data_IF_270859613232
#
_entry.id   IF_270859613232
#
_cell.length_a   1.000
_cell.length_b   1.000
_cell.length_c   1.000
_cell.angle_alpha   90.00
_cell.angle_beta   90.00
_cell.angle_gamma   90.00
#
_symmetry.space_group_name_H-M   'P 1'
#
loop_
_entity.id
_entity.type
_entity.pdbx_description
1 polymer ?
#
# COMPACT_ATOMS: atom_id res chain seq x y z
N UNK A 1 -2.30 -13.90 -28.98
CA UNK A 1 -3.62 -14.34 -28.30
C UNK A 1 -3.81 -15.20 -27.30
N UNK A 2 -4.24 -14.99 -26.50
CA UNK A 2 -4.29 -16.28 -25.71
C UNK A 2 -5.24 -17.37 -26.03
N UNK A 3 -4.19 -18.60 -25.84
CA UNK A 3 -5.04 -20.07 -25.86
C UNK A 3 -4.75 -21.11 -25.29
N UNK A 4 -6.01 -21.56 -24.59
CA UNK A 4 -5.76 -22.98 -23.85
C UNK A 4 -5.54 -24.01 -23.78
N UNK A 5 -5.47 -24.61 -25.59
CA UNK A 5 -4.25 -25.44 -26.10
C UNK A 5 -2.94 -25.16 -26.20
N UNK A 6 -2.84 -23.72 -26.29
CA UNK A 6 -1.12 -23.90 -26.41
C UNK A 6 -0.29 -23.21 -25.27
N UNK A 7 -1.26 -23.27 -23.83
CA UNK A 7 -1.00 -23.20 -22.77
C UNK A 7 0.04 -21.73 -22.53
N UNK A 8 -0.44 -20.98 -23.04
CA UNK A 8 0.56 -19.25 -23.59
C UNK A 8 0.03 -18.43 -22.11
N UNK A 9 -0.43 -18.72 -21.44
CA UNK A 9 -1.07 -18.03 -20.17
C UNK A 9 -0.85 -18.84 -18.93
N UNK A 10 -0.67 -18.68 -17.86
CA UNK A 10 -0.38 -19.20 -16.60
C UNK A 10 -2.15 -19.98 -15.96
N UNK A 11 -2.50 -20.45 -15.46
CA UNK A 11 -3.39 -21.16 -14.94
C UNK A 11 -3.80 -20.17 -13.47
N UNK A 12 -4.97 -19.74 -13.61
CA UNK A 12 -5.77 -19.03 -12.84
C UNK A 12 -5.74 -19.66 -11.58
N UNK A 13 -6.10 -20.56 -11.13
CA UNK A 13 -6.37 -21.45 -9.81
C UNK A 13 -4.73 -21.64 -9.44
N UNK A 14 -4.02 -21.71 -10.03
CA UNK A 14 -2.49 -22.17 -10.07
C UNK A 14 -1.76 -20.45 -9.02
N UNK A 15 -2.14 -19.80 -10.28
CA UNK A 15 -1.96 -18.06 -9.54
C UNK A 15 -2.28 -17.94 -8.08
N UNK A 16 -3.83 -18.01 -8.03
CA UNK A 16 -4.56 -18.13 -6.95
C UNK A 16 -3.91 -18.61 -5.83
N UNK A 17 -3.82 -20.29 -6.03
CA UNK A 17 -3.05 -20.59 -4.74
C UNK A 17 -1.26 -20.36 -4.01
N UNK A 18 -0.92 -19.56 -5.58
CA UNK A 18 -0.01 -19.57 -5.10
C UNK A 18 0.76 -18.15 -4.84
N UNK A 19 0.39 -16.79 -5.38
CA UNK A 19 0.24 -15.45 -5.47
C UNK A 19 -1.10 -14.68 -4.44
N UNK A 20 -1.97 -15.30 -4.70
CA UNK A 20 -2.81 -15.05 -4.00
C UNK A 20 -4.19 -14.31 -5.45
N UNK A 21 -5.62 -13.78 -4.81
CA UNK A 21 -6.14 -13.45 -6.00
C UNK A 21 -5.76 -11.46 -6.11
N UNK A 22 -5.16 -11.29 -4.80
CA UNK A 22 -5.09 -9.53 -5.09
C UNK A 22 -4.03 -9.03 -6.18
N UNK A 23 -3.39 -10.38 -6.05
CA UNK A 23 -2.14 -10.44 -6.66
C UNK A 23 -2.46 -10.29 -8.18
N UNK A 24 -3.22 -10.64 -8.96
CA UNK A 24 -3.91 -11.09 -10.35
C UNK A 24 -4.91 -9.81 -9.75
N UNK A 25 -5.71 -9.71 -9.49
CA UNK A 25 -6.56 -8.71 -9.77
C UNK A 25 -5.66 -7.05 -9.34
N UNK A 26 -4.86 -6.89 -9.28
CA UNK A 26 -3.75 -6.14 -8.66
C UNK A 26 -2.86 -5.34 -10.61
N UNK A 27 -2.41 -7.04 -10.64
CA UNK A 27 -2.08 -6.74 -11.82
C UNK A 27 -3.05 -6.60 -13.30
N UNK A 28 -4.28 -6.86 -13.34
CA UNK A 28 -4.87 -6.37 -14.20
C UNK A 28 -5.46 -4.76 -14.25
N UNK A 29 -5.95 -4.74 -13.02
CA UNK A 29 -6.47 -3.26 -12.61
C UNK A 29 -5.06 -1.95 -12.82
N UNK A 30 -3.96 -2.72 -12.77
CA UNK A 30 -2.75 -1.53 -13.08
C UNK A 30 -2.16 -1.82 -14.33
N UNK A 31 -2.66 -2.73 -15.24
CA UNK A 31 -2.35 -2.81 -16.48
C UNK A 31 -3.11 -1.87 -17.44
N UNK A 32 -2.61 -1.58 -18.28
CA UNK A 32 -3.12 -0.85 -19.61
C UNK A 32 -4.11 -1.20 -20.57
N UNK A 33 -4.72 -2.57 -19.91
CA UNK A 33 -5.83 -3.32 -20.72
C UNK A 33 -7.29 -2.42 -20.82
N UNK A 34 -7.24 -2.07 -19.48
CA UNK A 34 -8.36 -1.38 -19.70
C UNK A 34 -8.37 0.14 -20.37
N UNK A 35 -7.19 0.83 -21.15
CA UNK A 35 -7.27 1.87 -21.80
C UNK A 35 -6.92 1.13 -23.54
N UNK A 36 -7.13 -0.12 -23.77
CA UNK A 36 -6.83 -0.88 -25.01
C UNK A 36 -5.98 -2.10 -25.56
N UNK A 37 -4.86 -1.53 -24.50
CA UNK A 37 -3.59 -1.71 -24.52
C UNK A 37 -3.62 -3.45 -24.84
N UNK A 38 -2.45 -3.86 -25.36
CA UNK A 38 -1.93 -5.42 -25.26
C UNK A 38 -1.60 -5.69 -23.41
N UNK A 39 -2.13 -6.68 -23.39
CA UNK A 39 -1.60 -7.66 -21.84
C UNK A 39 -0.83 -8.94 -21.94
N UNK A 40 0.08 -9.01 -21.89
CA UNK A 40 1.06 -10.14 -21.53
C UNK A 40 0.81 -10.19 -20.52
N UNK A 41 0.10 -11.68 -20.03
CA UNK A 41 -0.42 -12.53 -18.49
C UNK A 41 0.95 -13.82 -18.52
N UNK A 42 1.83 -13.07 -17.26
CA UNK A 42 3.13 -13.51 -16.88
C UNK A 42 2.87 -13.98 -15.80
N UNK A 43 3.45 -14.66 -15.28
CA UNK A 43 3.57 -15.02 -13.21
C UNK A 43 4.53 -14.03 -13.22
N UNK A 44 5.84 -13.56 -13.59
CA UNK A 44 6.79 -12.63 -13.28
C UNK A 44 5.97 -11.02 -13.13
N UNK A 45 4.73 -10.73 -14.19
CA UNK A 45 4.18 -9.55 -14.02
C UNK A 45 3.79 -9.29 -12.68
N UNK A 46 2.89 -10.88 -12.36
CA UNK A 46 1.80 -10.69 -11.77
C UNK A 46 2.66 -10.82 -10.19
N UNK A 47 3.73 -11.30 -10.32
CA UNK A 47 4.23 -11.17 -8.73
C UNK A 47 5.32 -9.92 -8.45
N UNK A 48 5.11 -9.06 -9.57
CA UNK A 48 5.91 -7.69 -9.71
C UNK A 48 5.25 -6.67 -8.85
N UNK A 49 3.84 -6.83 -9.16
CA UNK A 49 2.79 -6.01 -8.10
C UNK A 49 3.27 -6.36 -6.95
N UNK A 50 2.75 -7.89 -6.23
CA UNK A 50 3.18 -7.94 -4.92
C UNK A 50 4.66 -7.45 -4.42
N UNK A 51 5.62 -7.22 -4.84
CA UNK A 51 6.95 -6.90 -4.78
C UNK A 51 6.83 -4.97 -4.79
N UNK A 52 6.08 -5.04 -5.48
CA UNK A 52 5.92 -3.29 -5.95
C UNK A 52 4.97 -2.47 -4.60
N UNK A 53 3.87 -3.24 -4.34
CA UNK A 53 2.85 -2.43 -3.36
C UNK A 53 2.57 -3.25 -2.06
N UNK A 54 2.16 -4.35 -2.66
CA UNK A 54 1.68 -5.25 -1.14
C UNK A 54 2.51 -5.57 -0.57
N UNK A 55 3.86 -5.85 -0.44
CA UNK A 55 4.76 -6.26 0.45
C UNK A 55 5.65 -5.23 0.98
N UNK A 56 5.68 -3.62 0.41
CA UNK A 56 5.72 -2.72 1.23
C UNK A 56 4.74 -2.20 2.02
N UNK A 57 3.26 -2.14 1.87
CA UNK A 57 2.56 -2.07 2.74
C UNK A 57 2.63 -2.97 3.90
N UNK A 58 2.21 -4.08 3.79
CA UNK A 58 2.80 -5.54 4.71
C UNK A 58 4.01 -5.47 5.73
N UNK A 59 4.44 -4.98 4.76
CA UNK A 59 6.28 -4.89 6.13
C UNK A 59 6.10 -3.24 7.17
N UNK A 60 5.56 -2.22 6.15
CA UNK A 60 4.65 -1.37 7.12
C UNK A 60 3.73 -1.13 8.13
N UNK A 61 2.75 -1.90 7.98
CA UNK A 61 2.20 -2.24 8.92
C UNK A 61 3.19 -3.39 9.68
N UNK A 62 3.69 -4.54 9.60
CA UNK A 62 3.98 -5.27 10.46
C UNK A 62 5.36 -4.65 11.21
N UNK A 63 5.87 -3.50 10.85
CA UNK A 63 6.57 -2.68 11.29
C UNK A 63 5.66 -1.91 12.25
N UNK A 64 5.34 -1.21 12.58
CA UNK A 64 3.69 -0.60 12.75
C UNK A 64 3.33 -1.34 14.08
N UNK A 65 2.94 -2.73 13.80
CA UNK A 65 2.48 -3.34 15.05
C UNK A 65 3.26 -3.88 16.09
N UNK A 66 4.74 -4.46 15.32
CA UNK A 66 5.60 -5.07 16.06
C UNK A 66 6.01 -3.47 16.96
N UNK A 67 6.08 -2.34 16.92
CA UNK A 67 6.83 -1.18 17.80
C UNK A 67 5.74 -1.07 18.46
N UNK A 68 4.30 -1.09 17.65
CA UNK A 68 3.77 -0.12 18.96
C UNK A 68 2.97 -1.60 19.99
N UNK A 69 3.05 -2.39 19.68
CA UNK A 69 2.96 -3.90 20.69
C UNK A 69 4.16 -3.50 21.40
N UNK A 70 5.51 -3.78 21.16
CA UNK A 70 6.59 -3.54 21.95
C UNK A 70 6.18 -2.32 22.79
N UNK A 71 5.69 -1.23 22.88
CA UNK A 71 5.60 0.04 23.58
C UNK A 71 4.34 -0.24 23.93
N UNK A 72 3.49 -0.94 24.17
CA UNK A 72 2.30 -0.94 24.73
C UNK A 72 1.11 -0.36 24.56
N UNK A 73 1.24 0.82 23.38
CA UNK A 73 0.36 2.12 23.20
C UNK A 73 -0.27 1.61 22.39
N UNK A 74 -1.63 1.98 22.05
CA UNK A 74 -2.66 2.04 21.37
C UNK A 74 -2.80 3.21 20.67
N UNK A 75 -2.47 3.15 19.76
CA UNK A 75 -2.29 4.40 18.12
C UNK A 75 -3.88 4.95 18.17
N UNK A 76 -3.60 6.09 17.67
CA UNK A 76 -5.09 6.79 17.64
C UNK A 76 -5.10 7.18 16.36
N UNK A 77 -6.18 7.32 15.33
CA UNK A 77 -6.12 8.04 14.35
C UNK A 77 -6.43 9.79 14.22
N UNK A 78 -5.26 10.44 13.72
CA UNK A 78 -4.56 11.45 14.04
C UNK A 78 -4.13 11.95 12.89
N UNK A 79 -4.71 13.53 12.39
CA UNK A 79 -3.92 14.47 11.63
C UNK A 79 -3.04 15.56 12.56
N UNK A 80 -2.97 15.21 13.29
CA UNK A 80 -2.83 16.31 14.25
C UNK A 80 -1.00 16.14 14.39
N UNK A 81 -0.25 16.15 14.16
CA UNK A 81 1.36 16.15 14.54
C UNK A 81 2.10 17.85 14.51
N UNK A 82 2.97 17.67 15.56
CA UNK A 82 3.94 18.71 15.32
C UNK A 82 5.30 18.47 14.14
N UNK A 83 5.53 16.94 14.36
CA UNK A 83 6.64 17.16 13.68
C UNK A 83 6.59 17.33 11.98
N UNK A 84 7.72 17.59 11.20
CA UNK A 84 7.22 18.36 10.42
C UNK A 84 7.78 16.94 9.00
N UNK A 85 8.19 15.72 9.51
CA UNK A 85 8.13 14.58 8.59
C UNK A 85 6.83 14.39 9.08
N UNK A 86 6.21 14.18 10.07
CA UNK A 86 4.40 13.79 10.23
C UNK A 86 3.50 14.47 9.18
N UNK A 87 3.41 15.59 9.45
CA UNK A 87 2.93 16.55 8.61
C UNK A 87 3.42 16.36 7.12
N UNK A 88 4.15 16.25 6.80
CA UNK A 88 4.41 15.98 4.92
C UNK A 88 3.71 14.85 4.93
N UNK A 89 4.31 13.50 5.68
CA UNK A 89 3.54 12.32 4.89
C UNK A 89 1.89 12.57 4.88
N UNK A 90 1.41 13.16 6.17
CA UNK A 90 -0.36 13.42 6.03
C UNK A 90 -0.80 13.84 4.93
N UNK A 91 -0.17 15.31 4.48
CA UNK A 91 -0.19 15.85 3.33
C UNK A 91 -0.19 15.22 1.68
N UNK A 92 1.00 14.39 1.77
CA UNK A 92 0.97 13.36 0.59
C UNK A 92 -0.26 12.01 0.62
N UNK A 93 -0.46 11.94 1.81
CA UNK A 93 -1.84 11.21 2.50
C UNK A 93 -3.14 11.41 1.55
N UNK A 94 -3.25 12.90 2.24
CA UNK A 94 -4.82 13.59 1.42
C UNK A 94 -4.20 13.86 -0.12
N UNK A 95 -3.27 14.00 -0.63
CA UNK A 95 -3.41 13.86 -1.85
C UNK A 95 -3.63 13.27 -2.38
N UNK A 96 -2.89 11.67 -2.05
CA UNK A 96 -3.47 10.44 -2.49
C UNK A 96 -4.88 9.81 -2.58
N UNK A 97 -5.57 10.33 -1.55
CA UNK A 97 -6.82 10.23 -1.58
C UNK A 97 -7.70 10.80 -2.83
N UNK A 98 -7.28 12.07 -3.39
CA UNK A 98 -7.74 13.16 -4.54
C UNK A 98 -7.19 12.43 -5.13
N UNK A 99 -6.24 12.36 -5.61
CA UNK A 99 -6.03 12.05 -6.71
C UNK A 99 -6.44 10.77 -7.42
N UNK A 100 -6.63 9.76 -6.32
CA UNK A 100 -6.64 8.14 -6.43
C UNK A 100 -8.40 7.81 -6.65
N UNK A 101 -8.67 8.86 -6.02
CA UNK A 101 -10.64 8.98 -6.32
C UNK A 101 -10.68 9.74 -7.55
N UNK A 102 -10.03 10.53 -8.10
CA UNK A 102 -10.13 11.43 -9.65
C UNK A 102 -9.82 10.00 -10.69
N UNK A 103 -8.60 9.41 -10.35
CA UNK A 103 -8.16 8.49 -11.11
C UNK A 103 -9.26 7.40 -11.40
N UNK A 104 -9.84 6.81 -10.54
CA UNK A 104 -11.00 5.71 -10.87
C UNK A 104 -12.15 6.64 -10.76
N UNK A 105 -13.00 7.57 -10.66
CA UNK A 105 -13.81 7.89 -11.40
C UNK A 105 -13.63 8.29 -13.15
N UNK A 106 -12.63 8.68 -13.69
CA UNK A 106 -12.25 8.66 -14.76
C UNK A 106 -12.30 6.93 -15.19
N UNK A 107 -12.31 5.64 -14.69
CA UNK A 107 -12.05 4.29 -15.01
C UNK A 107 -10.22 4.20 -15.02
N UNK A 108 -9.66 5.08 -14.89
CA UNK A 108 -8.02 5.23 -14.81
C UNK A 108 -7.58 4.53 -13.64
N UNK A 109 -7.48 3.20 -13.48
CA UNK A 109 -7.09 1.89 -12.47
C UNK A 109 -5.42 2.13 -12.54
N UNK A 110 -4.85 2.35 -13.92
CA UNK A 110 -3.24 2.19 -14.03
C UNK A 110 -2.61 3.54 -13.28
N UNK A 111 -3.36 4.79 -13.69
CA UNK A 111 -2.82 5.65 -13.03
C UNK A 111 -2.78 5.53 -11.64
N UNK A 112 -3.99 5.42 -10.98
CA UNK A 112 -3.91 4.84 -9.83
C UNK A 112 -2.96 4.29 -9.29
N UNK A 113 -2.89 3.24 -9.79
CA UNK A 113 -2.20 2.22 -9.09
C UNK A 113 -0.86 2.88 -9.14
N UNK A 114 -0.09 3.73 -10.13
CA UNK A 114 1.16 3.88 -10.14
C UNK A 114 1.33 5.15 -8.62
N UNK A 115 0.29 5.71 -8.75
CA UNK A 115 0.15 6.61 -7.29
C UNK A 115 0.12 5.58 -5.69
N UNK A 116 -0.65 4.98 -5.96
CA UNK A 116 -0.39 3.61 -4.71
C UNK A 116 1.25 3.06 -4.71
N UNK A 117 1.95 3.08 -5.68
CA UNK A 117 3.24 2.56 -5.66
C UNK A 117 4.57 3.85 -5.30
N UNK A 118 4.08 4.70 -6.00
CA UNK A 118 5.02 6.03 -5.22
C UNK A 118 4.63 6.25 -4.06
N UNK A 119 3.38 6.26 -3.32
CA UNK A 119 2.92 6.70 -2.24
C UNK A 119 3.86 5.65 -1.33
N UNK A 120 3.49 4.33 -1.71
CA UNK A 120 3.82 3.52 -0.92
C UNK A 120 5.66 3.38 -0.50
N UNK A 121 6.34 3.82 -1.80
CA UNK A 121 7.79 4.08 -1.72
C UNK A 121 8.46 5.08 -1.19
N UNK A 122 7.56 6.70 -1.19
CA UNK A 122 7.50 7.09 -0.32
C UNK A 122 7.45 7.36 1.28
N UNK A 123 6.75 6.61 1.79
CA UNK A 123 5.66 5.84 3.11
C UNK A 123 7.09 5.57 3.74
N UNK A 124 7.51 3.62 2.88
CA UNK A 124 8.79 3.46 3.41
C UNK A 124 10.19 3.72 3.66
N UNK A 125 10.63 3.93 2.61
CA UNK A 125 11.97 4.24 1.76
C UNK A 125 12.43 5.63 2.34
N UNK A 126 11.53 6.50 2.45
CA UNK A 126 11.78 7.99 3.16
C UNK A 126 11.05 8.22 4.55
N UNK A 127 9.86 8.05 4.63
CA UNK A 127 8.84 8.85 5.88
C UNK A 127 9.66 7.31 7.00
N UNK A 128 9.50 6.19 7.13
CA UNK A 128 9.01 5.05 8.06
C UNK A 128 10.92 5.24 8.27
N UNK A 129 12.05 5.02 7.31
CA UNK A 129 13.20 5.10 7.54
C UNK A 129 13.71 6.10 8.08
N UNK A 130 13.50 7.27 8.09
CA UNK A 130 14.14 8.69 8.46
C UNK A 130 13.39 9.10 9.92
N UNK A 131 11.89 8.18 10.21
CA UNK A 131 11.13 8.34 11.21
C UNK A 131 11.68 6.91 12.81
N UNK A 132 12.81 6.54 12.05
CA UNK A 132 12.50 4.87 12.67
C UNK A 132 12.63 5.13 13.88
N UNK A 133 13.84 5.88 14.36
CA UNK A 133 14.06 6.54 15.67
C UNK A 133 13.29 6.67 16.76
N UNK A 134 12.06 7.15 16.31
CA UNK A 134 10.77 8.05 16.82
C UNK A 134 10.09 6.87 17.33
N UNK A 135 10.37 5.67 17.16
CA UNK A 135 9.70 4.30 17.18
C UNK A 135 10.21 3.48 18.49
N UNK A 136 11.48 4.01 18.14
CA UNK A 136 12.56 3.55 20.02
C UNK A 136 12.39 4.48 20.80
N UNK A 137 11.60 5.44 20.81
CA UNK A 137 11.06 6.28 22.04
C UNK A 137 10.31 5.93 23.46
N UNK A 138 10.23 6.49 24.51
CA UNK A 138 9.12 6.37 25.39
C UNK A 138 8.14 6.95 25.03
N UNK A 139 6.94 6.42 25.03
CA UNK A 139 5.89 6.80 24.28
C UNK A 139 5.14 7.55 25.25
N UNK A 140 5.22 7.44 26.77
CA UNK A 140 4.92 7.94 27.73
C UNK A 140 5.65 9.59 27.89
N UNK A 141 6.90 9.67 27.50
CA UNK A 141 7.89 10.60 27.84
C UNK A 141 7.99 11.50 27.30
N UNK A 142 8.11 10.97 25.11
CA UNK A 142 7.96 11.45 24.21
C UNK A 142 6.75 11.81 22.97
N UNK A 143 6.51 12.83 23.53
CA UNK A 143 5.32 13.13 22.22
C UNK A 143 5.90 13.10 20.77
N UNK A 144 7.13 13.45 20.66
CA UNK A 144 7.62 13.00 19.31
C UNK A 144 7.61 11.40 19.23
N UNK A 145 7.85 10.51 19.90
CA UNK A 145 7.44 9.29 19.76
C UNK A 145 5.95 8.39 19.59
N UNK A 146 4.75 9.42 20.34
CA UNK A 146 3.23 9.42 20.72
C UNK A 146 2.92 9.31 19.06
N UNK A 147 3.37 10.71 18.77
CA UNK A 147 2.87 10.87 17.00
C UNK A 147 3.38 10.34 16.30
N UNK A 148 4.62 9.84 16.05
CA UNK A 148 5.08 9.11 14.87
C UNK A 148 4.20 8.06 14.91
N UNK A 149 3.55 7.27 15.92
CA UNK A 149 2.40 6.01 15.97
C UNK A 149 1.32 6.46 15.53
N UNK A 150 0.85 7.60 16.15
CA UNK A 150 -0.08 7.82 15.53
C UNK A 150 -0.49 8.23 13.75
N UNK A 151 0.33 8.87 13.52
CA UNK A 151 0.61 9.47 12.23
C UNK A 151 0.83 7.89 11.53
N UNK A 152 1.82 6.77 11.78
CA UNK A 152 1.64 6.00 11.10
C UNK A 152 0.48 5.33 10.57
N UNK A 153 -0.27 4.87 12.28
CA UNK A 153 -1.97 4.55 12.18
C UNK A 153 -2.50 5.06 10.97
N UNK A 154 -2.72 6.52 11.17
CA UNK A 154 -3.52 7.04 10.44
C UNK A 154 -3.46 6.87 9.04
N UNK A 155 -1.74 6.97 8.30
CA UNK A 155 -1.13 6.82 7.04
C UNK A 155 -2.18 5.43 6.45
N UNK A 156 -1.32 4.03 7.18
CA UNK A 156 -2.14 2.88 6.74
C UNK A 156 -3.52 2.55 7.00
N UNK A 157 -3.67 3.26 7.96
CA UNK A 157 -5.81 3.19 8.16
C UNK A 157 -6.47 3.50 7.01
N UNK A 158 -5.86 4.92 6.21
CA UNK A 158 -6.05 5.63 4.71
C UNK A 158 -5.19 4.97 3.81
N UNK A 159 -4.40 4.56 3.77
CA UNK A 159 -4.01 4.14 2.65
C UNK A 159 -4.85 2.78 2.50
N UNK A 160 -4.63 1.61 3.35
CA UNK A 160 -5.54 0.46 3.57
C UNK A 160 -7.39 0.85 2.62
N UNK A 161 -7.25 2.15 3.13
CA UNK A 161 -8.94 2.09 2.57
C UNK A 161 -9.22 2.80 1.02
N UNK A 162 -8.03 3.67 0.84
CA UNK A 162 -7.67 4.03 -1.52
C UNK A 162 -7.34 2.83 -1.72
N UNK A 163 -6.51 1.70 -1.25
CA UNK A 163 -6.02 0.33 -1.83
C UNK A 163 -7.24 -0.54 -1.75
N UNK A 164 -8.18 -0.46 -1.15
CA UNK A 164 -9.11 -1.59 -1.03
C UNK A 164 -9.91 -1.87 -2.18
N UNK A 165 -10.38 -1.45 -2.93
CA UNK A 165 -10.99 -1.58 -4.56
C UNK A 165 -9.95 -2.45 -5.45
N UNK A 166 -8.66 -2.17 -5.29
CA UNK A 166 -7.63 -3.05 -6.12
C UNK A 166 -7.43 -4.29 -5.32
N UNK A 167 -6.48 -4.24 -3.58
CA UNK A 167 -6.41 -5.42 -3.05
C UNK A 167 -7.29 -5.46 -1.76
N UNK A 168 -8.47 -5.64 -1.70
CA UNK A 168 -9.63 -5.75 -0.78
C UNK A 168 -8.99 -7.18 0.16
N UNK A 169 -8.54 -8.07 0.03
CA UNK A 169 -8.20 -9.04 1.05
C UNK A 169 -6.80 -8.75 1.90
N UNK A 170 -5.95 -8.53 0.72
CA UNK A 170 -4.64 -7.61 2.07
C UNK A 170 -4.90 -6.49 2.50
N UNK A 171 -5.92 -5.65 1.75
CA UNK A 171 -6.07 -4.18 2.98
C UNK A 171 -7.05 -4.53 3.82
N UNK A 172 -8.37 -5.34 3.60
CA UNK A 172 -8.73 -5.95 5.17
C UNK A 172 -7.74 -6.53 5.67
N UNK A 173 -6.75 -7.65 6.06
CA UNK A 173 -5.80 -8.19 6.79
C UNK A 173 -4.65 -7.22 7.46
N UNK A 174 -4.60 -6.01 6.67
CA UNK A 174 -3.50 -5.13 7.37
C UNK A 174 -4.68 -4.23 8.61
#
# INVERSE_FOLDING_TARGET
KMSKSLRNYPDVNEVFDRDGSDAMRWFLMSSSVLRGGNLSVTEEGIRQGVREFMLPLWNSWYFFATYANAAGYEAKFSTESTNVLDRYILALTGDLVRDVESDLEKLDSATAAERLRDFASALTNWYIRRSRARFWGNVTEDPASSEAFDTLYTVLETLCRVAAPMIPLVAERV
#
